data_IF_215067069948
#
_entry.id   IF_215067069948
#
_cell.length_a   1.000
_cell.length_b   1.000
_cell.length_c   1.000
_cell.angle_alpha   90.00
_cell.angle_beta   90.00
_cell.angle_gamma   90.00
#
_symmetry.space_group_name_H-M   'P 1'
#
loop_
_entity.id
_entity.type
_entity.pdbx_description
1 polymer ?
#
# COMPACT_ATOMS: atom_id res chain seq x y z
N UNK A 1 19.68 19.27 -2.06
CA UNK A 1 19.28 17.69 -1.26
C UNK A 1 19.83 16.55 -1.92
N UNK A 2 21.73 16.89 -1.71
CA UNK A 2 22.36 15.49 -2.27
C UNK A 2 21.93 14.40 -1.78
N UNK A 3 21.68 14.47 -0.75
CA UNK A 3 20.58 13.22 0.20
C UNK A 3 19.34 12.26 -0.39
N UNK A 4 19.02 12.93 -1.77
CA UNK A 4 18.01 11.96 -2.28
C UNK A 4 18.43 11.46 -3.22
N UNK A 5 19.90 11.96 -3.79
CA UNK A 5 20.27 11.43 -5.06
C UNK A 5 20.62 9.55 -5.09
N UNK A 6 20.87 9.14 -4.09
CA UNK A 6 21.03 8.01 -3.69
C UNK A 6 19.63 7.33 -2.90
N UNK A 7 19.16 5.96 -2.58
CA UNK A 7 18.16 5.65 -1.70
C UNK A 7 18.83 5.57 -0.55
N UNK A 8 18.21 5.87 0.75
CA UNK A 8 18.63 5.77 2.30
C UNK A 8 17.58 4.95 2.82
N UNK A 9 17.42 4.08 2.92
CA UNK A 9 16.65 2.97 3.81
C UNK A 9 16.99 2.92 5.38
N UNK A 10 16.25 3.60 6.22
CA UNK A 10 16.80 3.59 8.04
C UNK A 10 15.17 3.28 8.33
N UNK A 11 15.47 2.50 9.66
CA UNK A 11 14.40 2.15 10.22
C UNK A 11 13.23 3.06 10.78
N UNK A 12 12.64 2.83 10.71
CA UNK A 12 11.29 3.57 11.18
C UNK A 12 10.86 3.51 12.27
N UNK A 13 10.55 4.65 13.13
CA UNK A 13 10.31 4.18 14.84
C UNK A 13 9.05 3.42 14.47
N UNK A 14 8.21 3.62 13.92
CA UNK A 14 6.99 2.75 14.29
C UNK A 14 7.39 1.19 14.64
N UNK A 15 8.43 0.97 13.51
CA UNK A 15 8.56 -0.52 13.08
C UNK A 15 9.48 -1.17 14.30
N UNK A 16 9.85 -0.26 15.42
CA UNK A 16 10.34 -0.64 16.57
C UNK A 16 9.62 -1.34 17.96
N UNK A 17 10.58 -2.75 17.62
CA UNK A 17 10.10 -3.46 18.79
C UNK A 17 9.82 -2.88 20.08
N UNK A 18 8.89 -2.97 21.10
CA UNK A 18 8.64 -1.98 22.19
C UNK A 18 7.68 -0.89 22.28
N UNK A 19 7.54 -0.70 20.97
CA UNK A 19 6.54 1.04 20.98
C UNK A 19 5.33 0.85 21.88
N UNK A 20 5.55 1.64 22.53
CA UNK A 20 4.20 2.08 23.60
C UNK A 20 2.94 2.06 22.48
N UNK A 21 2.18 1.42 23.30
CA UNK A 21 0.65 0.98 22.24
C UNK A 21 -0.39 2.35 21.95
N UNK A 22 -0.23 3.59 23.27
CA UNK A 22 -0.69 4.46 22.86
C UNK A 22 0.21 5.45 21.72
N UNK A 23 1.28 5.68 21.87
CA UNK A 23 2.46 6.06 20.80
C UNK A 23 2.14 5.22 19.83
N UNK A 24 2.10 4.03 19.20
CA UNK A 24 2.00 3.74 17.97
C UNK A 24 0.47 3.99 17.28
N UNK A 25 -0.68 3.67 18.26
CA UNK A 25 -2.10 4.11 17.83
C UNK A 25 -2.37 6.15 17.39
N UNK A 26 -1.28 6.91 18.24
CA UNK A 26 -1.65 8.11 17.69
C UNK A 26 -1.09 7.93 16.12
N UNK A 27 -0.04 7.12 16.48
CA UNK A 27 0.98 7.71 14.62
C UNK A 27 0.39 6.52 13.67
N UNK A 28 -0.49 5.67 14.01
CA UNK A 28 -1.16 5.46 12.66
C UNK A 28 -2.66 6.09 12.86
N UNK A 29 -2.87 6.63 13.49
CA UNK A 29 -4.02 7.23 12.74
C UNK A 29 -3.11 8.90 12.50
N UNK A 30 -2.54 9.23 12.37
CA UNK A 30 -1.94 10.47 12.21
C UNK A 30 -1.45 10.09 10.64
N UNK A 31 -0.06 9.03 10.93
CA UNK A 31 -0.61 8.28 9.21
C UNK A 31 -1.52 8.47 8.36
N UNK A 32 -2.84 8.07 8.68
CA UNK A 32 -4.42 7.36 8.05
C UNK A 32 -4.41 8.59 7.48
N UNK A 33 -4.73 9.90 8.26
CA UNK A 33 -4.35 11.24 7.96
C UNK A 33 -3.74 12.06 6.40
N UNK A 34 -2.41 11.93 6.83
CA UNK A 34 -1.39 11.86 5.58
C UNK A 34 -2.27 11.33 4.11
N UNK A 35 -2.12 9.53 4.68
CA UNK A 35 -2.59 8.55 3.71
C UNK A 35 -3.58 9.24 3.35
N UNK A 36 -4.83 9.49 3.80
CA UNK A 36 -6.12 10.57 3.18
C UNK A 36 -6.24 11.67 2.00
N UNK A 37 -5.45 11.95 2.60
CA UNK A 37 -4.72 13.23 1.30
C UNK A 37 -4.03 12.96 0.63
N UNK A 38 -2.94 11.80 0.32
CA UNK A 38 -1.74 11.38 -0.80
C UNK A 38 -2.53 10.37 -1.62
N UNK A 39 -3.56 10.89 -2.25
CA UNK A 39 -4.33 9.77 -3.37
C UNK A 39 -4.13 8.73 -4.23
N UNK A 40 -3.34 7.89 -3.00
CA UNK A 40 -3.62 6.66 -3.75
C UNK A 40 -4.44 5.71 -3.97
N UNK A 41 -5.68 5.98 -3.19
CA UNK A 41 -6.88 5.59 -3.24
C UNK A 41 -7.56 5.99 -4.34
N UNK A 42 -7.61 7.11 -5.04
CA UNK A 42 -8.28 7.18 -6.35
C UNK A 42 -7.54 6.63 -7.39
N UNK A 43 -5.81 6.40 -7.37
CA UNK A 43 -5.22 5.97 -8.64
C UNK A 43 -5.43 4.59 -8.42
N UNK A 44 -6.03 3.86 -7.51
CA UNK A 44 -5.77 2.21 -7.10
C UNK A 44 -7.25 2.15 -7.93
N UNK A 45 -8.29 2.71 -7.44
CA UNK A 45 -9.90 2.70 -7.68
C UNK A 45 -10.00 3.05 -9.16
N UNK A 46 -9.38 3.47 -9.91
CA UNK A 46 -9.82 3.94 -11.44
C UNK A 46 -8.94 2.72 -12.50
N UNK A 47 -7.94 2.02 -11.78
CA UNK A 47 -7.52 0.71 -12.17
C UNK A 47 -8.54 -0.66 -11.89
N UNK A 48 -8.87 -0.50 -10.21
CA UNK A 48 -10.15 -1.45 -10.54
C UNK A 48 -10.87 -1.32 -11.14
N UNK A 49 -11.65 -0.29 -11.56
CA UNK A 49 -13.20 0.07 -12.16
C UNK A 49 -13.08 -0.52 -14.08
N UNK A 50 -11.45 -0.49 -14.07
CA UNK A 50 -11.25 -0.98 -15.89
C UNK A 50 -11.62 -2.48 -15.17
N UNK A 51 -11.10 -3.56 -14.49
CA UNK A 51 -11.01 -4.84 -14.53
C UNK A 51 -12.34 -5.01 -13.89
N UNK A 52 -12.85 -4.31 -13.53
CA UNK A 52 -14.88 -4.96 -13.04
C UNK A 52 -15.36 -5.43 -14.27
N UNK A 53 -15.23 -5.05 -15.42
CA UNK A 53 -16.09 -5.22 -16.43
C UNK A 53 -16.41 -6.77 -17.00
N UNK A 54 -15.48 -7.84 -16.15
CA UNK A 54 -15.47 -9.07 -16.33
C UNK A 54 -16.13 -9.85 -15.01
N UNK A 55 -16.53 -8.91 -13.99
CA UNK A 55 -17.54 -9.67 -12.83
C UNK A 55 -18.71 -9.03 -12.55
N UNK A 56 -19.33 -10.09 -12.16
CA UNK A 56 -20.56 -10.00 -11.33
C UNK A 56 -21.04 -10.11 -10.12
N UNK A 57 -22.37 -10.14 -9.64
CA UNK A 57 -22.63 -11.04 -8.09
C UNK A 57 -22.10 -11.91 -8.07
N UNK A 58 -22.18 -12.76 -8.64
CA UNK A 58 -21.59 -14.15 -8.37
C UNK A 58 -20.57 -14.49 -8.52
N UNK A 59 -19.86 -13.37 -8.96
CA UNK A 59 -18.15 -13.82 -9.49
C UNK A 59 -18.01 -12.29 -9.34
N UNK A 60 -17.37 -11.70 -8.19
CA UNK A 60 -17.16 -10.63 -7.94
C UNK A 60 -15.65 -10.54 -8.31
N UNK A 61 -14.99 -9.48 -8.77
CA UNK A 61 -13.50 -9.71 -8.34
C UNK A 61 -12.84 -9.32 -7.12
N UNK A 62 -12.01 -10.18 -7.39
CA UNK A 62 -11.64 -10.68 -5.74
C UNK A 62 -9.95 -9.62 -5.73
N UNK A 63 -9.71 -8.88 -4.58
CA UNK A 63 -8.56 -8.06 -4.26
C UNK A 63 -7.97 -8.48 -2.97
N UNK A 64 -6.91 -8.57 -2.95
CA UNK A 64 -6.25 -9.05 -1.72
C UNK A 64 -4.97 -7.75 -1.53
N UNK A 65 -5.00 -6.93 -0.50
CA UNK A 65 -3.93 -6.12 0.00
C UNK A 65 -3.29 -6.29 1.13
N UNK A 66 -1.61 -6.70 0.32
CA UNK A 66 -0.51 -6.82 0.86
C UNK A 66 -0.14 -6.05 1.73
N UNK A 67 0.42 -5.79 2.75
CA UNK A 67 0.49 -4.97 4.23
C UNK A 67 0.04 -4.33 4.57
N UNK A 68 -1.58 -4.56 4.58
CA UNK A 68 -2.50 -3.45 4.70
C UNK A 68 -2.81 -2.82 6.08
N UNK A 69 -2.00 -3.03 7.04
CA UNK A 69 -1.55 -2.13 8.67
C UNK A 69 -2.91 -2.21 8.69
N UNK A 70 -3.44 -0.94 9.33
CA UNK A 70 -4.35 -0.65 10.17
C UNK A 70 -5.84 -0.92 9.08
N UNK A 71 -5.52 -1.12 7.52
CA UNK A 71 -6.78 -1.78 6.78
C UNK A 71 -6.99 -0.18 6.14
N UNK A 72 -6.55 0.33 5.84
CA UNK A 72 -7.28 1.96 5.91
C UNK A 72 -7.53 2.21 4.11
N UNK A 73 -6.52 1.61 3.27
CA UNK A 73 -6.83 1.32 1.34
C UNK A 73 -7.77 0.70 1.27
N UNK A 74 -7.44 -0.35 1.68
CA UNK A 74 -8.89 -1.70 1.51
C UNK A 74 -10.20 -1.26 2.24
N UNK A 75 -9.96 -0.29 3.24
CA UNK A 75 -11.65 0.00 4.12
C UNK A 75 -12.38 1.04 3.03
N UNK A 76 -11.50 1.96 2.51
CA UNK A 76 -11.77 3.02 1.45
C UNK A 76 -12.00 2.24 0.62
N UNK A 77 -11.15 0.98 -0.43
CA UNK A 77 -11.93 0.68 -1.65
C UNK A 77 -12.96 -0.26 -1.52
N UNK A 78 -13.27 -0.98 -0.56
CA UNK A 78 -14.81 -1.56 -0.10
C UNK A 78 -15.76 -0.72 -0.02
N UNK A 79 -15.82 0.50 0.85
CA UNK A 79 -16.77 1.63 0.90
C UNK A 79 -17.11 2.13 -0.66
N UNK A 80 -15.97 2.76 -1.28
CA UNK A 80 -16.12 2.72 -2.54
C UNK A 80 -17.08 2.10 -3.30
N UNK A 81 -16.81 0.82 -3.29
CA UNK A 81 -17.06 -0.45 -4.49
C UNK A 81 -18.56 -0.46 -3.90
N UNK A 82 -19.01 -0.54 -2.62
CA UNK A 82 -20.48 -0.73 -2.44
C UNK A 82 -21.14 0.33 -2.72
N UNK A 83 -20.42 1.70 -2.59
CA UNK A 83 -21.14 2.69 -3.10
C UNK A 83 -21.77 3.45 -4.90
N UNK A 84 -20.76 1.92 -5.28
CA UNK A 84 -20.37 2.60 -6.64
C UNK A 84 -21.68 1.06 -7.50
N UNK A 85 -22.05 0.19 -6.21
CA UNK A 85 -22.72 -0.66 -6.96
C UNK A 85 -21.67 -1.97 -7.79
N UNK A 86 -20.44 -1.88 -7.35
CA UNK A 86 -19.67 -3.14 -8.32
C UNK A 86 -19.17 -3.81 -7.22
N UNK A 87 -19.38 -4.96 -8.37
CA UNK A 87 -19.17 -6.50 -7.63
C UNK A 87 -17.75 -6.67 -7.35
N UNK A 88 -16.95 -6.22 -6.44
CA UNK A 88 -15.49 -6.39 -6.14
C UNK A 88 -15.42 -6.62 -4.35
N UNK A 89 -14.79 -7.61 -4.01
CA UNK A 89 -14.43 -7.97 -2.93
C UNK A 89 -13.25 -7.76 -2.26
N UNK A 90 -12.65 -7.66 -0.89
CA UNK A 90 -11.51 -6.96 -0.56
C UNK A 90 -11.50 -7.85 0.50
N UNK A 91 -9.89 -8.62 0.77
CA UNK A 91 -9.39 -8.66 1.57
C UNK A 91 -7.86 -8.10 2.05
N UNK A 92 -7.62 -8.23 3.19
CA UNK A 92 -6.43 -7.57 3.33
C UNK A 92 -5.36 -8.36 4.46
N UNK A 93 -3.93 -8.52 3.81
CA UNK A 93 -3.28 -9.34 5.05
C UNK A 93 -2.10 -8.36 5.46
N UNK A 94 -1.33 -8.79 6.58
CA UNK A 94 -0.39 -7.47 7.12
C UNK A 94 0.13 -9.07 8.32
N UNK A 95 1.64 -8.66 8.27
CA UNK A 95 2.33 -9.66 9.69
C UNK A 95 2.26 -9.05 10.77
N UNK A 96 1.60 -7.59 11.25
CA UNK A 96 1.59 -7.00 12.84
C UNK A 96 -0.25 -7.40 12.56
N UNK A 97 -0.25 -8.97 13.92
CA UNK A 97 -1.52 -9.00 14.25
C UNK A 97 -2.23 -7.15 14.83
N UNK A 98 -1.58 -6.49 15.39
CA UNK A 98 -1.77 -5.29 16.14
C UNK A 98 -2.42 -4.76 15.11
N UNK A 99 -1.96 -4.74 13.89
CA UNK A 99 -2.41 -3.88 12.90
C UNK A 99 -3.93 -4.35 12.59
N UNK A 100 -3.73 -5.45 12.53
CA UNK A 100 -5.12 -6.16 11.77
C UNK A 100 -6.20 -6.27 12.34
N UNK A 101 -5.94 -6.41 13.89
CA UNK A 101 -7.20 -6.32 15.32
C UNK A 101 -7.41 -4.56 14.53
N UNK A 102 -6.75 -3.74 14.70
CA UNK A 102 -7.04 -2.24 14.56
C UNK A 102 -7.90 -2.23 13.29
N UNK A 103 -7.55 -2.98 12.34
CA UNK A 103 -8.08 -3.22 11.14
C UNK A 103 -9.73 -3.21 11.04
N UNK A 104 -9.71 -5.05 11.44
CA UNK A 104 -11.06 -5.58 12.23
C UNK A 104 -11.96 -4.49 13.00
N UNK A 105 -11.22 -4.03 14.20
CA UNK A 105 -12.12 -2.58 14.69
C UNK A 105 -12.96 -1.51 13.78
N UNK A 106 -11.71 -0.99 12.77
CA UNK A 106 -12.35 -0.24 11.90
C UNK A 106 -13.50 -0.51 11.14
N UNK A 107 -12.90 -1.47 10.35
CA UNK A 107 -14.21 -2.25 9.92
C UNK A 107 -15.40 -2.36 10.25
N UNK A 108 -15.52 -2.71 11.85
CA UNK A 108 -16.91 -2.66 12.67
C UNK A 108 -17.26 -1.29 12.77
N UNK A 109 -16.37 -0.25 13.58
CA UNK A 109 -17.29 1.04 13.36
C UNK A 109 -17.45 1.79 12.43
N UNK A 110 -17.19 0.93 10.97
CA UNK A 110 -17.93 1.73 9.59
C UNK A 110 -18.67 0.87 8.87
N UNK A 111 -18.95 -0.64 9.53
CA UNK A 111 -20.41 -1.29 9.09
C UNK A 111 -19.33 -1.85 7.75
N UNK A 112 -18.33 -2.34 7.59
CA UNK A 112 -18.35 -3.36 6.46
C UNK A 112 -17.49 -3.99 6.86
N UNK A 113 -18.37 -5.08 7.09
CA UNK A 113 -18.46 -6.60 7.67
C UNK A 113 -17.51 -7.45 6.95
N UNK A 114 -17.89 -6.99 5.51
CA UNK A 114 -17.03 -7.89 4.21
C UNK A 114 -15.75 -8.33 4.14
N UNK A 115 -14.75 -7.66 4.82
CA UNK A 115 -13.29 -7.45 4.47
C UNK A 115 -13.29 -8.36 5.32
N UNK A 116 -12.45 -9.05 5.18
CA UNK A 116 -11.15 -10.02 5.88
C UNK A 116 -10.11 -9.64 5.88
N UNK A 117 -9.58 -9.87 7.32
CA UNK A 117 -8.42 -9.46 7.58
C UNK A 117 -7.25 -10.63 8.04
N UNK A 118 -6.21 -11.31 7.61
CA UNK A 118 -5.34 -12.18 8.01
C UNK A 118 -4.01 -11.78 8.08
N UNK A 119 -3.25 -12.10 9.19
CA UNK A 119 -2.23 -12.63 9.44
C UNK A 119 -1.09 -13.32 8.16
N UNK A 120 0.09 -12.94 7.44
CA UNK A 120 0.65 -13.29 6.39
C UNK A 120 1.68 -12.81 6.20
N UNK A 121 2.69 -12.99 6.48
CA UNK A 121 4.76 -12.80 5.42
C UNK A 121 4.52 -13.09 4.00
N UNK A 122 4.11 -12.04 3.76
CA UNK A 122 4.24 -11.44 2.22
C UNK A 122 5.59 -12.14 1.63
N UNK A 123 6.43 -11.86 2.52
CA UNK A 123 8.14 -12.65 2.02
C UNK A 123 8.41 -13.68 2.25
N UNK A 124 7.83 -14.66 2.98
CA UNK A 124 8.05 -15.93 3.39
C UNK A 124 6.98 -16.93 2.44
N UNK A 125 6.00 -16.19 3.18
CA UNK A 125 4.88 -17.51 2.47
C UNK A 125 4.05 -16.99 1.04
N UNK A 126 3.02 -18.15 0.23
CA UNK A 126 3.41 -17.96 -0.84
C UNK A 126 1.39 -17.56 -0.57
N UNK A 127 1.49 -16.48 -1.55
CA UNK A 127 0.04 -15.87 -1.64
C UNK A 127 -1.24 -16.58 -1.68
N UNK A 128 -1.88 -16.75 -0.68
CA UNK A 128 -3.66 -17.58 -0.75
C UNK A 128 -4.04 -17.14 -2.60
N UNK A 129 -4.25 -18.34 -2.65
CA UNK A 129 -5.26 -18.93 -4.81
C UNK A 129 -6.35 -17.97 -4.53
N UNK A 130 -6.74 -17.72 -5.72
CA UNK A 130 -8.40 -17.41 -6.26
C UNK A 130 -8.22 -15.02 -5.74
N UNK A 131 -6.94 -14.62 -5.67
CA UNK A 131 -7.71 -13.36 -6.10
C UNK A 131 -7.03 -12.99 -7.41
N UNK A 132 -7.72 -12.39 -8.11
CA UNK A 132 -7.49 -11.59 -9.49
C UNK A 132 -6.90 -10.46 -9.83
N UNK A 133 -6.59 -9.48 -8.02
CA UNK A 133 -5.60 -8.25 -7.76
C UNK A 133 -4.95 -8.80 -6.98
N UNK A 134 -3.31 -8.26 -7.06
CA UNK A 134 -2.91 -8.52 -5.38
C UNK A 134 -2.15 -7.32 -5.46
N UNK A 135 -2.51 -6.61 -4.68
CA UNK A 135 -2.30 -4.84 -4.30
C UNK A 135 -0.86 -4.80 -3.22
N UNK A 136 -0.26 -3.73 -3.04
CA UNK A 136 0.16 -2.97 -1.85
C UNK A 136 0.63 -1.52 -2.22
N UNK A 137 0.22 -1.19 -0.75
CA UNK A 137 0.37 0.37 -0.91
C UNK A 137 1.26 0.78 0.30
N UNK A 138 1.97 1.69 -0.25
CA UNK A 138 3.56 2.38 0.85
C UNK A 138 4.30 1.62 1.53
N UNK A 139 4.12 0.14 0.58
CA UNK A 139 5.21 -0.36 1.48
C UNK A 139 6.46 -1.33 1.02
N UNK A 140 6.77 -1.10 -0.50
CA UNK A 140 7.46 -1.44 -1.52
C UNK A 140 8.82 -0.51 -0.55
N UNK A 141 8.53 0.40 -0.72
CA UNK A 141 9.71 1.39 0.31
C UNK A 141 10.56 0.90 1.42
N UNK A 142 9.78 0.34 1.96
CA UNK A 142 10.48 -0.48 3.54
C UNK A 142 11.44 -1.80 3.07
N UNK A 143 11.17 -2.13 2.06
CA UNK A 143 11.89 -3.55 1.82
C UNK A 143 13.34 -3.09 0.64
N UNK A 144 14.11 -4.29 0.66
CA UNK A 144 15.42 -3.99 0.23
C UNK A 144 15.34 -4.50 -1.40
N UNK A 145 16.07 -3.95 -2.19
CA UNK A 145 15.55 -4.44 -3.18
C UNK A 145 15.78 -5.93 -4.28
N UNK A 146 16.36 -6.99 -3.35
CA UNK A 146 16.03 -8.19 -3.29
C UNK A 146 14.78 -8.40 -2.99
N UNK A 147 14.12 -8.19 -1.87
CA UNK A 147 13.00 -8.09 -1.29
C UNK A 147 11.98 -7.89 -2.03
N UNK A 148 12.06 -6.60 -2.37
CA UNK A 148 10.97 -5.70 -3.66
C UNK A 148 10.70 -6.86 -4.86
N UNK A 149 11.64 -7.10 -5.48
CA UNK A 149 11.80 -8.13 -6.57
C UNK A 149 11.09 -9.52 -5.91
N UNK A 150 11.18 -10.17 -4.96
CA UNK A 150 10.98 -11.16 -4.28
C UNK A 150 9.28 -10.77 -4.11
N UNK A 151 8.64 -9.63 -3.55
CA UNK A 151 7.68 -9.56 -3.24
C UNK A 151 6.78 -9.43 -4.97
N UNK A 152 7.04 -8.64 -5.90
CA UNK A 152 6.75 -8.26 -7.19
C UNK A 152 6.56 -9.50 -7.92
N UNK A 153 7.57 -10.45 -8.03
CA UNK A 153 7.94 -11.32 -8.45
C UNK A 153 6.31 -12.61 -8.14
N UNK A 154 5.97 -12.65 -6.23
CA UNK A 154 5.17 -13.73 -5.64
C UNK A 154 3.64 -13.40 -5.85
N UNK A 155 3.83 -12.00 -5.68
CA UNK A 155 2.23 -11.06 -6.39
C UNK A 155 1.90 -11.52 -7.44
N UNK A 156 2.58 -11.56 -8.83
CA UNK A 156 2.30 -11.46 -10.15
C UNK A 156 2.12 -12.99 -10.24
N UNK A 157 2.93 -14.02 -9.86
CA UNK A 157 2.77 -15.53 -9.86
C UNK A 157 1.23 -15.84 -9.18
N UNK A 158 0.46 -14.93 -8.02
CA UNK A 158 -0.36 -15.28 -7.34
C UNK A 158 -1.75 -14.56 -8.20
N UNK A 159 -1.34 -13.36 -8.47
CA UNK A 159 -2.76 -12.85 -9.27
C UNK A 159 -3.42 -13.52 -10.86
N UNK A 160 -4.83 -13.41 -10.63
CA UNK A 160 -5.02 -14.29 -12.08
C UNK A 160 -5.43 -12.66 -13.16
N UNK A 161 -5.23 -11.77 -13.15
CA UNK A 161 -5.32 -10.80 -14.08
C UNK A 161 -4.54 -9.11 -13.50
N UNK A 162 -3.63 -8.96 -12.58
CA UNK A 162 -2.87 -8.10 -12.43
C UNK A 162 -2.39 -7.65 -11.08
N UNK A 163 -1.28 -6.71 -10.80
CA UNK A 163 -0.89 -6.42 -9.55
C UNK A 163 -0.82 -4.72 -9.75
N UNK A 164 -0.65 -4.45 -8.43
CA UNK A 164 -0.83 -3.05 -8.17
C UNK A 164 0.00 -2.79 -7.12
N UNK A 165 1.31 -2.01 -7.30
CA UNK A 165 1.66 -0.98 -6.38
C UNK A 165 1.83 0.49 -6.36
N UNK A 166 0.99 0.98 -5.58
CA UNK A 166 1.17 2.35 -5.25
C UNK A 166 1.82 2.60 -4.29
N UNK A 167 3.24 3.55 -4.19
CA UNK A 167 4.17 4.06 -3.67
C UNK A 167 4.78 5.61 -3.70
N UNK A 168 5.53 5.67 -2.60
CA UNK A 168 5.89 7.16 -2.41
C UNK A 168 6.90 7.17 -4.01
N UNK A 169 7.65 8.13 -4.11
CA UNK A 169 8.98 8.22 -5.28
C UNK A 169 9.85 8.83 -4.59
N UNK A 170 10.88 9.10 -4.42
CA UNK A 170 11.99 9.82 -4.12
C UNK A 170 12.68 10.98 -4.93
N UNK A 171 11.67 12.05 -4.58
CA UNK A 171 11.73 13.38 -5.62
C UNK A 171 12.09 14.42 -4.28
N UNK A 172 12.66 15.68 -4.77
CA UNK A 172 12.47 16.70 -3.56
C UNK A 172 11.49 17.64 -3.18
N UNK A 173 10.73 17.49 -3.97
CA UNK A 173 9.17 18.01 -4.02
C UNK A 173 8.06 16.79 -2.82
N UNK A 174 8.28 15.62 -3.27
CA UNK A 174 8.04 14.80 -2.27
C UNK A 174 8.28 14.72 -0.90
N UNK A 175 10.15 15.01 -0.32
CA UNK A 175 10.36 14.95 0.79
C UNK A 175 9.48 16.24 1.55
N UNK A 176 9.56 17.82 0.58
CA UNK A 176 9.36 18.95 1.27
C UNK A 176 7.81 18.44 1.44
N UNK A 177 6.83 18.02 0.26
CA UNK A 177 5.32 18.00 0.63
C UNK A 177 4.76 16.88 1.96
N UNK A 178 5.91 15.60 1.98
CA UNK A 178 5.79 14.75 3.14
C UNK A 178 6.34 15.31 4.04
N UNK A 179 7.07 16.30 4.56
CA UNK A 179 7.91 16.88 5.57
C UNK A 179 6.79 18.17 5.94
N UNK A 180 6.37 18.66 5.38
CA UNK A 180 5.19 19.91 5.53
C UNK A 180 3.53 18.50 6.09
N UNK A 181 3.02 18.21 5.19
CA UNK A 181 1.88 16.88 5.31
C UNK A 181 1.93 16.36 7.16
N UNK A 182 2.71 15.80 6.92
CA UNK A 182 2.88 15.08 8.43
C UNK A 182 3.21 16.19 9.43
N UNK A 183 3.48 17.60 9.78
CA UNK A 183 3.24 17.92 10.63
C UNK A 183 2.78 18.88 10.41
N UNK A 184 1.88 19.33 9.46
CA UNK A 184 0.05 19.89 9.28
C UNK A 184 -1.17 19.05 9.97
N UNK A 185 -0.77 17.67 9.56
CA UNK A 185 -1.93 16.85 9.46
C UNK A 185 -1.67 15.61 11.03
N UNK A 186 -0.78 15.93 11.67
CA UNK A 186 -0.14 14.57 12.89
C UNK A 186 0.66 15.95 14.11
N UNK A 187 0.16 15.52 15.38
CA UNK A 187 0.87 15.51 16.32
C UNK A 187 1.82 14.73 16.64
N UNK A 188 1.71 12.93 16.02
CA UNK A 188 2.91 12.57 16.29
C UNK A 188 4.49 12.47 16.16
N UNK A 189 5.20 12.85 17.11
CA UNK A 189 6.71 13.13 16.38
C UNK A 189 7.46 11.42 15.81
N UNK A 190 6.38 10.55 15.84
CA UNK A 190 7.21 9.53 15.22
C UNK A 190 6.63 9.69 13.49
N UNK A 191 5.53 10.19 13.08
CA UNK A 191 4.94 10.66 11.95
C UNK A 191 5.98 11.63 11.53
N UNK A 192 6.28 12.51 12.32
CA UNK A 192 7.36 13.34 11.74
C UNK A 192 8.47 13.52 11.66
N UNK A 193 9.23 11.78 11.90
CA UNK A 193 10.29 11.47 11.69
C UNK A 193 10.11 10.69 10.33
N UNK A 194 9.62 9.27 10.52
CA UNK A 194 9.15 8.56 9.62
C UNK A 194 8.54 8.87 8.56
N UNK A 195 7.73 9.45 8.01
CA UNK A 195 7.18 10.02 7.27
C UNK A 195 8.72 11.01 6.07
N UNK A 196 9.17 11.84 6.13
CA UNK A 196 10.63 12.17 5.42
C UNK A 196 11.62 10.83 5.58
N UNK A 197 11.71 9.98 6.09
CA UNK A 197 12.90 8.88 5.91
C UNK A 197 12.03 7.74 4.98
N UNK A 198 10.14 7.98 5.15
CA UNK A 198 9.95 6.66 4.43
C UNK A 198 9.77 7.77 2.38
N UNK A 199 10.38 9.02 2.25
CA UNK A 199 10.44 9.32 0.98
C UNK A 199 11.87 9.13 0.63
N UNK A 200 13.11 9.50 1.71
CA UNK A 200 13.85 8.45 1.41
C UNK A 200 14.55 7.09 1.14
N UNK A 201 13.88 6.42 1.41
CA UNK A 201 13.29 4.96 1.64
C UNK A 201 12.91 4.45 -0.15
N UNK A 202 12.21 5.35 -0.57
CA UNK A 202 11.61 5.38 -1.26
C UNK A 202 12.56 4.79 -2.78
N UNK A 203 11.41 4.66 -3.65
CA UNK A 203 12.51 4.06 -5.17
C UNK A 203 11.61 5.17 -6.14
N UNK A 204 13.08 6.14 -6.99
CA UNK A 204 12.33 6.83 -8.36
C UNK A 204 11.35 5.80 -9.22
N UNK A 205 11.17 6.40 -10.08
CA UNK A 205 10.13 5.70 -11.36
C UNK A 205 11.29 4.54 -11.93
N UNK A 206 12.78 5.07 -12.42
CA UNK A 206 13.53 4.73 -13.16
C UNK A 206 13.62 3.24 -12.31
N UNK A 207 14.58 2.86 -10.74
CA UNK A 207 14.00 2.48 -10.22
C UNK A 207 13.42 0.94 -10.15
N UNK A 208 12.34 1.43 -9.63
CA UNK A 208 10.55 0.96 -9.76
C UNK A 208 10.16 0.12 -10.86
N UNK A 209 11.25 0.69 -12.45
CA UNK A 209 10.66 -0.17 -13.65
C UNK A 209 11.92 -0.58 -13.43
N UNK A 210 12.65 -0.85 -13.03
CA UNK A 210 14.24 -1.79 -12.90
C UNK A 210 14.05 -3.17 -12.26
N UNK A 211 13.25 -2.67 -10.84
CA UNK A 211 12.60 -3.50 -9.97
C UNK A 211 11.50 -4.48 -11.00
N UNK A 212 10.66 -3.98 -11.70
CA UNK A 212 9.63 -4.85 -11.86
C UNK A 212 10.16 -5.30 -13.49
N UNK A 213 11.12 -5.12 -14.34
CA UNK A 213 11.47 -5.69 -15.19
C UNK A 213 12.36 -7.35 -14.66
N UNK A 214 13.11 -6.89 -13.59
CA UNK A 214 14.06 -7.92 -13.14
C UNK A 214 12.96 -9.24 -11.94
N UNK A 215 12.28 -8.62 -11.32
CA UNK A 215 11.00 -9.23 -11.06
C UNK A 215 9.96 -10.33 -12.01
N UNK A 216 10.57 -10.20 -13.45
CA UNK A 216 9.77 -10.83 -14.97
C UNK A 216 8.74 -10.29 -15.11
N UNK A 217 8.31 -9.33 -14.86
CA UNK A 217 6.76 -8.51 -15.23
C UNK A 217 6.88 -8.16 -16.61
N UNK A 218 5.45 -8.77 -17.57
CA UNK A 218 5.39 -8.37 -18.34
C UNK A 218 4.45 -7.11 -18.63
N UNK A 219 3.94 -6.44 -19.62
CA UNK A 219 2.67 -5.31 -19.24
C UNK A 219 2.87 -4.58 -18.50
N UNK A 220 4.19 -3.45 -18.08
CA UNK A 220 4.23 -2.88 -17.00
C UNK A 220 3.84 -1.20 -17.52
N UNK A 221 3.04 -0.78 -17.02
CA UNK A 221 2.60 0.75 -16.93
C UNK A 221 2.90 1.28 -15.30
N UNK A 222 3.57 2.24 -15.46
CA UNK A 222 4.50 2.90 -14.47
C UNK A 222 3.91 4.64 -14.40
N UNK A 223 2.81 4.81 -13.89
CA UNK A 223 2.45 6.58 -13.99
C UNK A 223 2.38 7.43 -12.25
N UNK A 224 3.19 8.28 -12.64
CA UNK A 224 3.50 9.17 -11.45
C UNK A 224 1.37 9.82 -11.04
N UNK A 225 1.67 9.96 -9.80
CA UNK A 225 -0.06 10.84 -9.32
C UNK A 225 0.25 11.83 -8.08
N UNK A 226 -0.63 12.36 -7.67
CA UNK A 226 -0.54 13.44 -6.73
C UNK A 226 -0.46 12.47 -5.47
N UNK A 227 0.63 13.09 -4.54
CA UNK A 227 1.40 13.95 -4.12
C UNK A 227 2.73 13.59 -4.17
N UNK A 228 3.40 13.20 -5.81
CA UNK A 228 4.51 12.51 -5.49
C UNK A 228 4.46 11.01 -5.36
N UNK A 229 3.81 10.51 -6.25
CA UNK A 229 3.67 8.95 -5.72
C UNK A 229 3.73 8.31 -7.38
N UNK A 230 3.37 6.96 -6.94
CA UNK A 230 3.64 6.32 -8.70
C UNK A 230 2.91 5.23 -8.01
N UNK A 231 1.76 4.81 -8.98
CA UNK A 231 1.38 3.09 -9.37
C UNK A 231 1.95 2.71 -10.48
N UNK A 232 1.99 1.32 -9.74
CA UNK A 232 2.60 -0.09 -11.18
C UNK A 232 1.57 -0.46 -10.91
N UNK A 233 1.31 -0.62 -13.16
CA UNK A 233 0.31 -1.98 -12.78
C UNK A 233 0.99 -2.85 -14.00
N UNK A 234 1.30 -3.89 -13.64
CA UNK A 234 1.13 -5.38 -14.38
C UNK A 234 0.49 -6.50 -14.59
N UNK A 235 -0.28 -6.10 -15.64
CA UNK A 235 -1.60 -7.33 -16.12
C UNK A 235 -0.58 -8.58 -16.55
N UNK A 236 -1.49 -9.86 -16.55
CA UNK A 236 -1.29 -11.06 -16.89
C UNK A 236 -1.52 -11.13 -18.07
#
# INVERSE_FOLDING_TARGET
MAFLNQRDRQPELMDQPGLDVSAHHKALNGLRRVNWLSGGVPAIWQELRSLVHFSSVDRPLRVLDVACGGGDVVLRLARQARASGLPIQFDGCDLSETALQLGCQTAQKQGILHVRFFQHDALREPFPEGYDVIMCSLFLHHLQEADAILLLKSMANAARRAIFVDDLLRTRWGYVLCWIGCRALSRSPIVHNDGPLSVRAAFTLDEARRLAVQAGLTSVQLRQHWPERFLLRSSR
#
